data_IF_055971401269
#
_entry.id   IF_055971401269
#
_cell.length_a   1.000
_cell.length_b   1.000
_cell.length_c   1.000
_cell.angle_alpha   90.00
_cell.angle_beta   90.00
_cell.angle_gamma   90.00
#
_symmetry.space_group_name_H-M   'P 1'
#
loop_
_entity.id
_entity.type
_entity.pdbx_description
1 polymer ?
#
# COMPACT_ATOMS: atom_id res chain seq x y z
N UNK A 1 38.00 10.88 21.78
CA UNK A 1 36.34 10.37 20.85
C UNK A 1 35.58 9.15 21.85
N UNK A 2 34.86 10.02 22.22
CA UNK A 2 33.81 9.19 22.65
C UNK A 2 32.21 9.39 21.96
N UNK A 3 32.45 8.12 21.59
CA UNK A 3 31.29 7.81 20.60
C UNK A 3 30.27 7.74 21.57
N UNK A 4 29.67 9.01 21.66
CA UNK A 4 28.29 9.46 22.16
C UNK A 4 27.11 8.00 21.54
N UNK A 5 26.74 7.11 22.73
CA UNK A 5 26.25 6.07 22.40
C UNK A 5 24.77 6.71 22.11
N UNK A 6 24.38 6.94 21.20
CA UNK A 6 23.21 7.29 20.26
C UNK A 6 21.80 6.97 21.16
N UNK A 7 21.51 6.65 21.92
CA UNK A 7 20.31 6.25 22.60
C UNK A 7 19.17 6.51 22.37
N UNK A 8 18.98 6.95 21.07
CA UNK A 8 17.53 7.32 20.47
C UNK A 8 16.04 7.18 21.18
N UNK A 9 15.32 7.85 21.89
CA UNK A 9 14.37 7.28 22.86
C UNK A 9 15.16 6.80 24.15
N UNK A 10 16.14 6.98 24.10
CA UNK A 10 16.63 6.18 25.72
C UNK A 10 16.47 4.51 25.22
N UNK A 11 16.34 4.19 24.19
CA UNK A 11 16.07 3.09 24.25
C UNK A 11 17.53 2.24 23.60
N UNK A 12 17.40 0.60 23.66
CA UNK A 12 18.69 0.21 22.94
C UNK A 12 18.98 0.10 21.61
N UNK A 13 19.84 0.62 20.91
CA UNK A 13 20.06 0.94 19.57
C UNK A 13 19.20 -0.36 18.45
N UNK A 14 19.34 -1.52 18.64
CA UNK A 14 18.65 -2.18 17.84
C UNK A 14 17.00 -2.32 18.56
N UNK A 15 17.12 -2.20 19.31
CA UNK A 15 15.00 -1.67 19.76
C UNK A 15 15.02 -0.32 19.05
N UNK A 16 15.55 0.88 19.11
CA UNK A 16 15.32 1.94 18.26
C UNK A 16 15.16 1.54 16.46
N UNK A 17 16.21 0.90 16.16
CA UNK A 17 16.26 0.30 14.45
C UNK A 17 15.46 -0.43 14.24
N UNK A 18 14.93 -1.11 15.09
CA UNK A 18 13.96 -1.70 14.84
C UNK A 18 12.45 -1.05 14.64
N UNK A 19 11.99 -0.55 15.74
CA UNK A 19 10.61 0.44 15.68
C UNK A 19 10.56 1.39 14.38
N UNK A 20 11.97 2.00 13.97
CA UNK A 20 11.89 2.77 13.32
C UNK A 20 11.28 1.97 11.51
N UNK A 21 12.44 0.94 11.48
CA UNK A 21 12.39 0.26 10.71
C UNK A 21 10.84 -0.20 10.44
N UNK A 22 9.82 -0.99 11.77
CA UNK A 22 8.66 -1.14 11.62
C UNK A 22 7.56 0.25 10.76
N UNK A 23 8.15 1.28 11.18
CA UNK A 23 7.31 2.41 11.66
C UNK A 23 7.74 2.74 9.34
N UNK A 24 8.78 2.77 9.03
CA UNK A 24 8.96 2.92 7.45
C UNK A 24 8.07 2.00 6.93
N UNK A 25 8.35 0.64 7.19
CA UNK A 25 7.77 -0.57 6.71
C UNK A 25 6.14 -0.37 6.71
N UNK A 26 5.86 0.18 7.44
CA UNK A 26 4.12 0.50 7.63
C UNK A 26 3.79 1.40 6.62
N UNK A 27 4.26 2.34 7.27
CA UNK A 27 3.95 4.02 5.90
C UNK A 27 4.93 3.32 4.71
N UNK A 28 5.71 2.25 3.99
CA UNK A 28 5.52 2.23 2.73
C UNK A 28 5.02 1.61 2.22
N UNK A 29 4.57 0.06 3.41
CA UNK A 29 3.04 -0.41 2.67
C UNK A 29 1.79 0.29 2.48
N UNK A 30 1.20 0.91 3.19
CA UNK A 30 -0.13 2.09 3.29
C UNK A 30 0.38 2.85 1.82
N UNK A 31 1.09 3.20 1.54
CA UNK A 31 1.74 4.37 0.58
C UNK A 31 1.78 3.37 -0.85
N UNK A 32 2.19 2.29 -0.63
CA UNK A 32 1.69 1.08 -1.86
C UNK A 32 0.68 0.66 -2.06
N UNK A 33 -0.28 0.30 -0.80
CA UNK A 33 -1.21 -0.59 -1.19
C UNK A 33 -2.68 0.11 -2.01
N UNK A 34 -2.88 1.35 -2.60
CA UNK A 34 -3.54 1.66 -3.73
C UNK A 34 -3.19 1.04 -5.26
N UNK A 35 -1.97 0.98 -5.23
CA UNK A 35 -1.27 0.64 -6.85
C UNK A 35 -1.31 -1.11 -6.54
N UNK A 36 -0.95 -1.64 -5.50
CA UNK A 36 -1.60 -3.14 -5.64
C UNK A 36 -2.97 -3.08 -5.72
N UNK A 37 -3.73 -3.11 -4.98
CA UNK A 37 -5.15 -3.22 -5.30
C UNK A 37 -5.42 -3.02 -6.98
N UNK A 38 -5.09 -1.77 -7.54
CA UNK A 38 -5.31 -1.54 -8.82
C UNK A 38 -5.11 -2.66 -9.49
N UNK A 39 -3.44 -3.26 -9.41
CA UNK A 39 -2.87 -3.82 -10.14
C UNK A 39 -3.87 -5.11 -9.94
N UNK A 40 -4.16 -5.51 -8.82
CA UNK A 40 -4.95 -6.66 -8.81
C UNK A 40 -6.27 -6.73 -9.35
N UNK A 41 -7.37 -5.49 -8.97
CA UNK A 41 -8.63 -5.02 -9.96
C UNK A 41 -8.47 -5.46 -11.49
N UNK A 42 -6.90 -5.23 -12.04
CA UNK A 42 -6.91 -5.29 -13.69
C UNK A 42 -6.30 -6.81 -14.13
N UNK A 43 -5.92 -7.49 -12.83
CA UNK A 43 -5.47 -8.57 -13.33
C UNK A 43 -6.56 -9.75 -13.25
N UNK A 44 -7.69 -9.42 -12.59
CA UNK A 44 -8.55 -10.48 -12.02
C UNK A 44 -9.80 -9.74 -12.90
N UNK A 45 -9.88 -8.74 -13.68
CA UNK A 45 -11.20 -7.90 -14.00
C UNK A 45 -11.72 -9.30 -15.15
N UNK A 46 -10.89 -10.28 -15.75
CA UNK A 46 -11.53 -11.22 -16.66
C UNK A 46 -12.49 -12.36 -15.17
N UNK A 47 -12.14 -12.46 -13.95
CA UNK A 47 -12.64 -13.05 -13.38
C UNK A 47 -13.85 -12.40 -13.38
N UNK A 48 -13.65 -11.45 -12.99
CA UNK A 48 -14.95 -10.52 -12.47
C UNK A 48 -16.02 -9.99 -13.51
N UNK A 49 -15.26 -10.15 -14.90
CA UNK A 49 -16.47 -10.20 -15.54
C UNK A 49 -17.57 -11.37 -16.07
N UNK A 50 -16.39 -12.27 -15.53
CA UNK A 50 -17.40 -13.44 -15.38
C UNK A 50 -18.35 -13.65 -14.37
N UNK A 51 -18.23 -12.96 -13.33
CA UNK A 51 -18.87 -13.11 -12.41
C UNK A 51 -19.88 -11.99 -12.43
N UNK A 52 -20.09 -11.71 -13.24
CA UNK A 52 -20.83 -10.21 -13.29
C UNK A 52 -21.06 -9.19 -12.26
N UNK A 53 -19.61 -9.09 -11.80
CA UNK A 53 -19.14 -7.98 -11.01
C UNK A 53 -18.03 -6.88 -11.33
N UNK A 54 -18.03 -6.94 -12.75
CA UNK A 54 -18.04 -5.64 -13.90
C UNK A 54 -18.65 -6.05 -15.30
N UNK A 55 -18.97 -4.40 -15.12
CA UNK A 55 -19.79 -4.33 -16.54
C UNK A 55 -19.01 -4.21 -18.14
N UNK A 56 -17.40 -4.05 -17.80
CA UNK A 56 -16.96 -3.38 -19.15
C UNK A 56 -15.11 -4.06 -18.49
N UNK A 57 -14.39 -4.33 -19.23
CA UNK A 57 -13.06 -4.08 -19.08
C UNK A 57 -12.28 -2.96 -18.57
N UNK A 58 -11.48 -2.30 -18.08
CA UNK A 58 -11.01 -1.62 -17.60
C UNK A 58 -9.92 -1.09 -19.33
N UNK A 59 -9.94 0.19 -19.24
CA UNK A 59 -9.12 0.56 -20.25
C UNK A 59 -7.97 1.12 -19.90
N UNK A 60 -7.70 0.95 -18.62
CA UNK A 60 -5.64 1.19 -18.27
C UNK A 60 -5.98 1.37 -16.63
N UNK A 61 -5.09 1.71 -16.10
CA UNK A 61 -4.70 1.78 -14.81
C UNK A 61 -5.63 2.79 -14.14
N UNK A 62 -5.53 4.11 -15.04
CA UNK A 62 -6.04 5.34 -14.40
C UNK A 62 -7.25 5.55 -14.42
N UNK A 63 -8.25 4.81 -14.98
CA UNK A 63 -9.37 4.39 -15.55
C UNK A 63 -10.21 3.21 -14.05
N UNK A 64 -9.38 1.86 -14.05
CA UNK A 64 -9.38 1.71 -12.95
C UNK A 64 -9.10 1.90 -11.81
N UNK A 65 -8.24 3.28 -11.34
CA UNK A 65 -8.00 3.90 -10.07
C UNK A 65 -9.19 4.57 -9.95
N UNK A 66 -9.81 5.60 -11.29
CA UNK A 66 -10.61 6.49 -10.68
C UNK A 66 -11.95 5.58 -10.40
N UNK A 67 -12.36 4.59 -11.35
CA UNK A 67 -14.05 3.76 -10.86
C UNK A 67 -14.05 3.10 -9.36
N UNK A 68 -12.22 2.72 -8.96
CA UNK A 68 -12.68 2.27 -7.90
C UNK A 68 -12.52 3.14 -6.43
N UNK A 69 -12.33 4.14 -6.85
CA UNK A 69 -12.11 5.75 -5.99
C UNK A 69 -13.60 6.45 -6.13
N UNK A 70 -14.51 6.01 -6.89
CA UNK A 70 -15.62 6.75 -7.13
C UNK A 70 -16.26 5.23 -6.34
N UNK A 71 -16.75 3.81 -6.66
CA UNK A 71 -17.67 3.33 -6.00
C UNK A 71 -17.40 2.81 -4.77
N UNK A 72 -15.67 2.26 -4.19
CA UNK A 72 -15.49 2.15 -3.30
C UNK A 72 -14.66 3.30 -2.36
N UNK A 73 -14.64 4.53 -2.93
CA UNK A 73 -14.14 5.55 -2.14
C UNK A 73 -12.38 5.64 -2.32
N UNK A 74 -12.10 6.98 -1.84
CA UNK A 74 -10.21 6.91 -1.95
C UNK A 74 -9.43 6.75 -1.10
N UNK A 75 -10.15 5.77 -0.05
CA UNK A 75 -9.09 5.29 1.24
C UNK A 75 -9.64 3.48 0.68
N UNK A 76 -8.51 2.50 0.91
CA UNK A 76 -8.31 1.49 0.51
C UNK A 76 -8.97 0.60 2.07
#
# INVERSE_FOLDING_TARGET
MSVEKQTVLGMPPFLADFLMGGVSAAVSKTAAAPIERVKLLIQNQDEMLKQGRLDRKYDGIAECFKRTAADEGVMP
#
